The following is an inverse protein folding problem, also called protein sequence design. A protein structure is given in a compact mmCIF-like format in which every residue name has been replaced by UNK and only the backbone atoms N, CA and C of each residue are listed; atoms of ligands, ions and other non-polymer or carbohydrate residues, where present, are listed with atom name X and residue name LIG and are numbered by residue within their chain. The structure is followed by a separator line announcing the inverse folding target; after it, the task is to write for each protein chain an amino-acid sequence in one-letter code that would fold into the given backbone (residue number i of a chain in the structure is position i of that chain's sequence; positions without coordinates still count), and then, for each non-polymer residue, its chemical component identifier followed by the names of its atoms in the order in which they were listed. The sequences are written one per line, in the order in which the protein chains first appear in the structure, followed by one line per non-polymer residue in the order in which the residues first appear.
data_IF_777721524432
#
_entry.id   IF_777721524432
#
_cell.length_a   1.000
_cell.length_b   1.000
_cell.length_c   1.000
_cell.angle_alpha   90.00
_cell.angle_beta   90.00
_cell.angle_gamma   90.00
#
_symmetry.space_group_name_H-M   'P 1'
#
loop_
_entity.id
_entity.type
_entity.pdbx_description
1 polymer ?
#
# COMPACT_ATOMS: atom_id res chain seq x y z
N UNK A 1 -41.23 8.35 7.03
CA UNK A 1 -39.95 8.73 7.70
C UNK A 1 -39.72 7.68 8.85
N UNK A 2 -38.17 6.63 8.57
CA UNK A 2 -38.43 5.84 9.54
C UNK A 2 -36.87 5.39 9.77
N UNK A 3 -36.09 6.31 10.03
CA UNK A 3 -34.97 6.49 10.52
C UNK A 3 -34.71 7.97 10.82
N UNK A 4 -33.69 8.07 12.00
CA UNK A 4 -33.24 9.17 12.38
C UNK A 4 -32.25 9.99 11.73
N UNK A 5 -31.28 8.68 11.51
CA UNK A 5 -30.26 8.98 10.88
C UNK A 5 -30.24 8.00 9.65
N UNK A 6 -29.53 8.43 8.66
CA UNK A 6 -29.20 7.36 7.42
C UNK A 6 -27.62 7.47 7.17
N UNK A 7 -27.42 6.40 6.75
CA UNK A 7 -25.48 6.19 6.07
C UNK A 7 -26.07 5.56 4.98
N UNK A 8 -26.07 6.14 3.73
CA UNK A 8 -26.01 5.63 2.48
C UNK A 8 -24.08 4.64 2.43
N UNK A 9 -23.84 4.04 1.52
CA UNK A 9 -23.08 3.15 0.96
C UNK A 9 -22.45 3.23 0.12
N UNK A 10 -21.62 4.38 0.37
CA UNK A 10 -21.11 5.00 -0.82
C UNK A 10 -19.75 4.56 -0.84
N UNK A 11 -19.64 4.23 -2.26
CA UNK A 11 -17.94 3.54 -2.84
C UNK A 11 -17.61 4.15 -3.53
N UNK A 12 -16.99 5.88 -3.76
CA UNK A 12 -17.06 5.84 -4.84
C UNK A 12 -15.31 5.22 -4.92
N UNK A 13 -14.82 5.21 -6.17
CA UNK A 13 -13.46 5.14 -6.56
C UNK A 13 -13.10 3.71 -6.41
N UNK A 14 -14.12 2.99 -5.71
CA UNK A 14 -13.68 1.70 -5.85
C UNK A 14 -14.52 0.90 -6.15
N UNK A 15 -15.97 0.63 -6.03
CA UNK A 15 -16.77 -0.29 -6.96
C UNK A 15 -17.19 0.53 -8.13
N UNK A 16 -17.50 1.78 -8.08
CA UNK A 16 -17.78 2.95 -9.29
C UNK A 16 -17.41 4.13 -9.20
N UNK A 17 -16.76 4.98 -10.42
CA UNK A 17 -16.52 6.19 -10.37
C UNK A 17 -14.76 5.93 -9.62
N UNK A 18 -14.03 7.50 -9.83
CA UNK A 18 -13.06 7.45 -9.50
C UNK A 18 -13.34 8.41 -7.94
N UNK A 19 -11.95 8.77 -7.07
CA UNK A 19 -12.61 8.94 -5.64
C UNK A 19 -12.86 10.31 -5.44
N UNK A 20 -12.04 11.18 -6.90
CA UNK A 20 -12.33 12.70 -7.23
C UNK A 20 -13.71 12.97 -7.25
N UNK A 21 -14.71 11.90 -7.25
CA UNK A 21 -16.32 12.16 -7.46
C UNK A 21 -17.11 12.16 -5.74
N UNK A 22 -16.19 12.29 -5.09
CA UNK A 22 -16.56 11.12 -3.72
C UNK A 22 -17.94 12.99 -3.14
N UNK A 23 -17.15 13.81 -2.97
CA UNK A 23 -17.52 15.24 -2.94
C UNK A 23 -18.85 15.35 -3.20
N UNK A 24 -19.49 15.31 -4.37
CA UNK A 24 -20.04 15.23 -5.24
C UNK A 24 -21.50 14.09 -5.11
N UNK A 25 -21.27 13.11 -4.96
CA UNK A 25 -21.73 11.90 -4.25
C UNK A 25 -21.88 12.35 -3.03
N UNK A 26 -21.43 12.48 -1.99
CA UNK A 26 -22.08 12.92 -0.28
C UNK A 26 -23.28 14.25 -0.56
N UNK A 27 -22.35 15.54 -1.37
CA UNK A 27 -23.37 16.18 -1.89
C UNK A 27 -25.11 16.30 -2.34
N UNK A 28 -24.62 15.10 -2.73
CA UNK A 28 -25.94 14.95 -3.60
C UNK A 28 -27.03 14.02 -1.95
N UNK A 29 -26.30 13.32 -1.63
CA UNK A 29 -27.58 12.29 -0.60
C UNK A 29 -27.71 13.61 0.59
N UNK A 30 -26.95 14.60 0.52
CA UNK A 30 -27.36 15.72 1.74
C UNK A 30 -28.08 16.24 1.64
N UNK A 31 -28.58 16.45 0.28
CA UNK A 31 -29.90 17.30 0.06
C UNK A 31 -31.08 16.83 0.00
N UNK A 32 -30.80 15.13 -0.08
CA UNK A 32 -32.39 14.48 0.77
C UNK A 32 -32.27 14.08 2.18
N UNK A 33 -30.84 14.23 3.35
CA UNK A 33 -30.78 13.77 3.99
C UNK A 33 -29.68 14.82 5.17
N UNK A 34 -30.28 15.89 5.75
CA UNK A 34 -29.27 16.57 6.50
C UNK A 34 -28.43 15.81 7.34
N UNK A 35 -28.91 14.86 8.18
CA UNK A 35 -28.09 14.17 9.10
C UNK A 35 -27.54 12.86 8.29
N UNK A 36 -26.35 13.15 7.90
CA UNK A 36 -25.49 12.24 6.65
C UNK A 36 -24.72 11.85 7.88
N UNK A 37 -24.79 10.57 8.04
CA UNK A 37 -23.59 9.51 8.21
C UNK A 37 -22.82 8.74 7.05
N UNK A 38 -21.08 8.41 6.95
CA UNK A 38 -21.06 7.72 5.71
C UNK A 38 -20.23 6.63 6.56
N UNK A 39 -20.78 5.50 7.03
CA UNK A 39 -20.10 4.71 7.54
C UNK A 39 -19.52 3.39 7.13
N UNK A 40 -20.03 3.58 5.68
CA UNK A 40 -19.38 2.46 5.06
C UNK A 40 -18.50 2.98 3.92
N UNK A 41 -16.97 3.03 3.47
CA UNK A 41 -16.24 3.22 2.17
C UNK A 41 -15.11 2.95 2.24
N UNK A 42 -14.06 2.59 1.18
CA UNK A 42 -13.08 2.17 1.36
C UNK A 42 -12.62 1.33 0.05
N UNK A 43 -11.23 0.52 0.21
CA UNK A 43 -10.56 -0.19 -0.94
C UNK A 43 -9.62 -0.97 -0.14
N UNK A 44 -9.63 -2.04 -1.16
CA UNK A 44 -8.84 -3.38 -0.87
C UNK A 44 -6.83 -2.78 -1.65
N UNK A 45 -6.06 -3.05 -0.75
CA UNK A 45 -4.82 -2.84 -1.00
C UNK A 45 -4.28 -4.15 -0.43
N UNK A 46 -3.39 -4.74 -1.51
CA UNK A 46 -2.23 -5.92 -1.79
C UNK A 46 -0.52 -4.98 -0.93
N UNK A 47 -0.36 -5.62 0.51
CA UNK A 47 0.42 -4.87 1.18
C UNK A 47 2.14 -5.13 0.44
N UNK A 48 2.70 -4.01 0.04
CA UNK A 48 3.38 -3.75 -0.48
C UNK A 48 3.51 -3.78 -1.72
N UNK A 49 2.41 -3.74 -2.45
CA UNK A 49 2.13 -3.46 -3.94
C UNK A 49 2.20 -2.16 -4.02
N UNK A 50 2.94 -1.85 -5.15
CA UNK A 50 3.22 0.16 -5.60
C UNK A 50 3.39 0.21 -7.03
N UNK A 51 2.57 0.96 -7.57
CA UNK A 51 3.01 1.44 -9.01
C UNK A 51 2.96 2.89 -8.85
N UNK A 52 3.70 3.25 -9.93
CA UNK A 52 4.40 4.62 -10.29
C UNK A 52 3.08 5.59 -10.75
N UNK A 53 2.56 5.06 -11.62
CA UNK A 53 1.18 5.21 -11.92
C UNK A 53 0.28 4.69 -11.67
N UNK A 54 -1.31 4.69 -10.44
CA UNK A 54 -2.06 3.74 -10.24
C UNK A 54 -3.10 3.44 -11.61
N UNK A 55 -3.29 4.05 -12.18
CA UNK A 55 -4.35 3.93 -13.31
C UNK A 55 -3.30 3.20 -14.55
N UNK A 56 -2.54 2.82 -14.67
CA UNK A 56 -2.17 2.10 -15.44
C UNK A 56 -1.51 2.29 -17.10
N UNK A 57 -1.85 3.92 -17.18
CA UNK A 57 -1.99 4.67 -18.62
C UNK A 57 -0.23 4.33 -18.48
N UNK A 58 0.02 4.65 -19.75
CA UNK A 58 1.60 5.33 -19.73
C UNK A 58 1.43 7.24 -19.80
N UNK A 59 0.97 7.07 -18.79
CA UNK A 59 0.44 8.43 -18.27
C UNK A 59 1.88 9.19 -18.47
N UNK A 60 1.97 10.37 -19.05
CA UNK A 60 2.50 11.34 -19.49
C UNK A 60 3.56 11.28 -18.41
N UNK A 61 4.92 10.98 -18.58
CA UNK A 61 5.68 11.15 -17.37
C UNK A 61 6.12 10.42 -16.15
N UNK A 62 5.25 9.71 -15.46
CA UNK A 62 4.74 8.44 -14.51
C UNK A 62 5.32 9.45 -12.98
N UNK A 63 4.34 10.68 -13.34
CA UNK A 63 4.58 11.67 -12.10
C UNK A 63 3.27 11.58 -11.57
N UNK A 64 2.78 11.66 -10.66
CA UNK A 64 1.39 11.41 -9.83
C UNK A 64 1.05 13.06 -10.09
N UNK A 65 1.89 13.83 -9.77
CA UNK A 65 1.63 15.29 -9.72
C UNK A 65 1.21 15.55 -11.04
N UNK A 66 1.38 15.02 -12.52
CA UNK A 66 1.53 15.96 -13.68
C UNK A 66 0.32 15.48 -14.32
N UNK A 67 -0.76 14.49 -13.86
CA UNK A 67 -1.67 13.96 -14.32
C UNK A 67 -2.76 14.36 -13.57
N UNK A 68 -3.85 14.92 -13.56
CA UNK A 68 -5.41 15.10 -12.33
C UNK A 68 -5.95 13.37 -12.21
N UNK A 69 -6.05 13.53 -11.04
CA UNK A 69 -7.14 11.63 -11.05
C UNK A 69 -8.15 11.12 -12.10
N UNK A 70 -8.74 12.64 -12.47
CA UNK A 70 -9.75 13.29 -13.08
C UNK A 70 -9.38 12.96 -14.61
N UNK A 71 -8.41 13.24 -15.51
CA UNK A 71 -7.87 13.11 -16.33
C UNK A 71 -7.15 11.22 -16.33
N UNK A 72 -6.47 10.63 -15.54
CA UNK A 72 -6.69 9.12 -15.59
C UNK A 72 -7.50 8.74 -15.56
N UNK A 73 -8.24 8.97 -14.64
CA UNK A 73 -9.92 7.67 -14.57
C UNK A 73 -10.77 8.27 -16.62
N UNK A 74 -10.76 9.30 -16.43
CA UNK A 74 -11.49 9.67 -18.05
C UNK A 74 -10.50 8.95 -19.12
N UNK A 75 -9.10 8.51 -19.03
CA UNK A 75 -8.41 8.22 -19.73
C UNK A 75 -8.48 6.81 -20.30
N UNK A 76 -8.68 6.06 -19.09
CA UNK A 76 -8.77 4.80 -18.59
C UNK A 76 -10.10 3.81 -19.00
N UNK A 77 -11.52 4.94 -18.90
CA UNK A 77 -12.39 4.35 -19.05
C UNK A 77 -12.93 3.88 -17.95
N UNK A 78 -11.81 4.15 -16.29
CA UNK A 78 -12.36 3.08 -15.61
C UNK A 78 -13.37 3.02 -14.44
N UNK A 79 -14.39 1.94 -15.21
CA UNK A 79 -15.71 1.98 -14.21
C UNK A 79 -16.07 1.35 -12.96
N UNK A 80 -14.34 0.25 -12.61
CA UNK A 80 -14.69 0.43 -11.09
C UNK A 80 -13.53 -0.44 -11.08
N UNK A 81 -12.36 0.18 -9.51
CA UNK A 81 -10.96 -0.30 -9.94
C UNK A 81 -11.08 -1.80 -9.04
N UNK A 82 -12.18 -1.63 -8.22
CA UNK A 82 -12.05 -3.38 -7.78
C UNK A 82 -12.16 -4.41 -9.27
N UNK A 83 -12.30 -3.86 -9.71
CA UNK A 83 -12.44 -5.46 -11.40
C UNK A 83 -10.99 -5.10 -11.46
N UNK A 84 -10.36 -4.21 -11.24
CA UNK A 84 -8.82 -4.01 -11.60
C UNK A 84 -7.73 -5.62 -11.04
N UNK A 85 -8.31 -5.97 -10.34
CA UNK A 85 -7.38 -6.73 -9.85
C UNK A 85 -5.71 -6.51 -9.56
N UNK A 86 -5.80 -5.35 -9.57
CA UNK A 86 -4.42 -4.21 -9.27
C UNK A 86 -4.04 -4.48 -8.12
N UNK A 87 -5.08 -3.86 -7.20
CA UNK A 87 -4.73 -3.44 -5.54
C UNK A 87 -3.31 -2.97 -5.11
N UNK A 88 -3.23 -2.13 -5.60
CA UNK A 88 -2.15 -1.58 -5.05
C UNK A 88 -1.96 -0.52 -3.73
N UNK A 89 -1.30 -0.13 -2.91
CA UNK A 89 -0.96 0.45 -1.93
C UNK A 89 -1.08 2.16 -2.54
N UNK A 90 -0.78 2.60 -3.61
CA UNK A 90 -0.20 4.03 -4.12
C UNK A 90 -2.12 4.25 -4.52
N UNK A 91 -3.10 4.02 -4.95
CA UNK A 91 -4.48 3.98 -5.21
C UNK A 91 -5.08 4.54 -4.33
N UNK A 92 -5.05 3.29 -3.22
CA UNK A 92 -5.62 3.76 -1.68
C UNK A 92 -5.14 4.37 -1.01
N UNK A 93 -4.25 4.56 -1.16
CA UNK A 93 -3.89 6.39 -0.58
C UNK A 93 -4.22 7.43 -0.98
N UNK A 94 -3.98 7.53 -1.92
CA UNK A 94 -4.50 8.51 -2.89
C UNK A 94 -6.28 8.75 -2.65
N UNK A 95 -7.05 7.55 -2.52
CA UNK A 95 -8.43 7.34 -2.34
C UNK A 95 -9.01 7.96 -0.98
N UNK A 96 -8.08 7.15 0.03
CA UNK A 96 -8.36 7.95 1.46
C UNK A 96 -8.20 9.12 1.86
N UNK A 97 -6.94 9.63 1.28
CA UNK A 97 -6.12 11.12 1.43
C UNK A 97 -7.83 12.36 1.03
N UNK A 98 -7.57 11.67 0.07
CA UNK A 98 -9.08 12.66 -0.92
C UNK A 98 -10.45 12.20 -0.10
N UNK A 99 -10.20 11.34 0.46
CA UNK A 99 -11.72 11.45 1.18
C UNK A 99 -11.83 11.89 2.38
N UNK A 100 -10.74 11.97 3.15
CA UNK A 100 -10.37 12.21 4.73
C UNK A 100 -10.39 13.98 4.65
N UNK A 101 -9.64 14.56 3.59
CA UNK A 101 -9.09 16.16 3.25
C UNK A 101 -11.08 16.36 3.14
N UNK A 102 -11.76 15.43 2.56
CA UNK A 102 -13.48 16.51 2.56
C UNK A 102 -14.00 16.09 3.94
N UNK A 103 -13.97 15.06 4.24
CA UNK A 103 -14.93 14.77 5.88
C UNK A 103 -13.88 15.85 6.94
N UNK A 104 -12.65 15.37 6.73
CA UNK A 104 -11.97 17.24 8.28
C UNK A 104 -12.11 18.15 7.21
N UNK A 105 -12.65 18.78 6.60
CA UNK A 105 -12.76 20.49 5.69
C UNK A 105 -14.04 20.53 5.76
N UNK A 106 -15.49 19.41 5.75
CA UNK A 106 -16.62 20.07 5.57
C UNK A 106 -16.86 20.28 7.04
N UNK A 107 -17.80 21.46 7.08
CA UNK A 107 -18.10 21.68 8.61
C UNK A 107 -19.64 20.96 8.87
N UNK A 108 -20.07 20.55 7.63
CA UNK A 108 -21.34 19.74 8.36
C UNK A 108 -21.11 18.73 7.75
N UNK A 109 -20.27 17.58 7.80
CA UNK A 109 -19.61 16.32 7.53
C UNK A 109 -19.64 15.86 9.26
N UNK A 110 -20.75 14.61 8.89
CA UNK A 110 -21.38 14.53 10.51
C UNK A 110 -20.71 13.58 10.62
N UNK A 111 -20.16 12.31 10.79
CA UNK A 111 -19.06 11.37 10.71
C UNK A 111 -19.26 10.66 9.81
N UNK A 112 -17.80 9.75 9.36
CA UNK A 112 -17.56 8.50 8.98
C UNK A 112 -16.82 6.67 9.58
N UNK A 113 -17.00 5.73 8.71
CA UNK A 113 -16.01 4.90 9.67
C UNK A 113 -16.06 4.05 8.25
N UNK A 114 -14.51 4.34 8.12
CA UNK A 114 -13.96 3.47 6.79
C UNK A 114 -14.11 1.65 7.32
N UNK A 115 -14.55 0.85 6.21
CA UNK A 115 -14.50 -0.36 5.77
C UNK A 115 -12.86 -0.94 5.28
N UNK A 116 -11.84 -1.41 6.41
CA UNK A 116 -12.00 -2.15 7.36
C UNK A 116 -10.72 -1.79 8.10
N UNK A 117 -10.70 -2.28 9.65
CA UNK A 117 -9.66 -1.47 10.60
C UNK A 117 -8.59 -2.61 10.04
N UNK A 118 -9.02 -3.99 9.96
CA UNK A 118 -7.81 -5.42 9.67
C UNK A 118 -8.27 -6.21 8.34
N UNK A 119 -7.69 -6.56 7.74
CA UNK A 119 -7.92 -7.79 6.75
C UNK A 119 -8.35 -8.35 7.40
N UNK A 120 -9.48 -9.32 7.12
CA UNK A 120 -9.97 -10.88 7.19
C UNK A 120 -10.51 -11.62 6.44
N UNK A 121 -10.50 -13.00 7.03
CA UNK A 121 -10.92 -14.25 6.30
C UNK A 121 -12.36 -14.03 6.23
N UNK A 122 -12.22 -14.11 4.80
CA UNK A 122 -13.76 -14.84 4.17
C UNK A 122 -14.24 -15.88 3.33
N UNK A 123 -14.93 -16.37 3.41
CA UNK A 123 -15.18 -17.90 2.18
C UNK A 123 -15.47 -17.24 0.90
N UNK A 124 -15.95 -15.75 0.82
CA UNK A 124 -15.73 -15.25 -0.76
C UNK A 124 -14.67 -14.47 -1.34
N UNK A 125 -14.28 -14.39 -2.72
CA UNK A 125 -13.26 -13.84 -2.89
C UNK A 125 -12.03 -14.40 -3.31
N UNK A 126 -12.46 -15.44 -4.11
CA UNK A 126 -10.80 -16.35 -3.92
C UNK A 126 -10.24 -15.84 -5.07
N UNK A 127 -10.81 -15.09 -5.94
CA UNK A 127 -9.49 -14.16 -6.94
C UNK A 127 -8.44 -12.81 -6.32
N UNK A 128 -8.61 -12.71 -5.29
CA UNK A 128 -8.16 -12.06 -3.99
C UNK A 128 -6.24 -12.20 -4.48
N UNK A 129 -5.74 -11.10 -4.81
CA UNK A 129 -4.36 -11.42 -4.45
C UNK A 129 -3.72 -12.67 -3.33
N UNK A 130 -4.42 -12.15 -2.45
CA UNK A 130 -4.65 -13.44 -1.21
C UNK A 130 -6.02 -14.08 -1.21
N UNK A 131 -6.19 -15.58 -1.76
CA UNK A 131 -7.54 -16.14 -2.01
C UNK A 131 -7.86 -16.00 -0.57
N UNK A 132 -9.37 -15.64 -0.57
CA UNK A 132 -10.45 -15.93 0.67
C UNK A 132 -9.73 -14.88 1.67
N UNK A 133 -8.85 -13.69 1.64
CA UNK A 133 -8.71 -12.60 2.49
C UNK A 133 -9.11 -11.03 1.99
N UNK A 134 -10.29 -10.97 2.60
CA UNK A 134 -10.65 -9.37 2.10
C UNK A 134 -9.35 -8.20 2.40
N UNK A 135 -8.66 -7.83 1.72
CA UNK A 135 -7.93 -7.00 2.43
C UNK A 135 -7.75 -5.49 2.28
N UNK A 136 -9.34 -5.34 2.43
CA UNK A 136 -9.86 -3.81 3.14
C UNK A 136 -9.41 -3.17 4.08
N UNK A 137 -8.58 -3.84 5.06
CA UNK A 137 -7.50 -3.34 6.16
C UNK A 137 -6.82 -2.16 6.26
N UNK A 138 -7.11 -1.31 6.98
CA UNK A 138 -5.87 -0.14 7.18
C UNK A 138 -4.78 -1.28 7.65
N UNK A 139 -4.91 -2.26 8.19
CA UNK A 139 -3.92 -3.29 8.90
C UNK A 139 -3.84 -4.70 7.81
N UNK A 140 -2.57 -5.15 7.71
CA UNK A 140 -2.36 -6.56 7.13
C UNK A 140 -3.14 -7.38 8.28
N UNK A 141 -3.23 -9.16 8.48
CA UNK A 141 -3.78 -9.92 9.21
C UNK A 141 -2.80 -10.23 9.89
N UNK A 142 -1.82 -9.75 10.13
CA UNK A 142 -1.08 -9.98 11.53
C UNK A 142 -0.79 -8.51 12.00
N UNK A 143 -1.43 -7.57 11.71
CA UNK A 143 -1.47 -6.18 12.54
C UNK A 143 -0.70 -5.11 11.65
N UNK A 144 -0.20 -5.56 10.96
CA UNK A 144 1.01 -4.37 10.46
C UNK A 144 0.64 -3.62 9.62
N UNK A 145 0.67 -2.27 9.39
CA UNK A 145 -0.15 -1.27 9.03
C UNK A 145 0.56 -1.32 7.58
N UNK A 146 -0.63 -1.00 6.58
CA UNK A 146 -0.47 -0.91 5.45
C UNK A 146 -0.07 0.99 4.91
N UNK A 147 0.36 1.66 4.04
CA UNK A 147 0.48 2.53 4.07
C UNK A 147 -0.88 3.72 4.24
N UNK A 148 -2.22 3.07 4.11
CA UNK A 148 -3.31 3.78 4.47
C UNK A 148 -3.84 3.88 5.40
N UNK A 149 -3.26 3.15 6.88
CA UNK A 149 -2.89 3.32 7.65
C UNK A 149 -2.30 5.03 8.18
N UNK A 150 -1.21 5.39 7.54
CA UNK A 150 -0.78 6.12 8.23
C UNK A 150 -0.97 7.45 7.81
N UNK A 151 -1.91 7.47 6.21
CA UNK A 151 -2.91 8.43 5.70
C UNK A 151 -3.89 8.61 6.93
N UNK A 152 -4.22 7.92 7.68
CA UNK A 152 -5.41 7.86 8.66
C UNK A 152 -4.73 8.12 10.15
N UNK A 153 -3.83 7.84 10.24
CA UNK A 153 -2.94 8.57 11.46
C UNK A 153 -2.77 9.84 11.57
N UNK A 154 -2.19 10.63 10.07
CA UNK A 154 -2.11 12.10 9.75
C UNK A 154 -3.17 12.90 10.01
N UNK A 155 -4.18 12.36 9.58
CA UNK A 155 -5.32 13.12 10.07
C UNK A 155 -5.80 13.06 11.70
N UNK A 156 -5.90 11.72 12.31
CA UNK A 156 -6.82 11.54 13.50
C UNK A 156 -5.97 11.11 14.47
N UNK A 157 -4.66 11.30 14.88
CA UNK A 157 -3.78 10.95 15.81
C UNK A 157 -3.08 12.17 16.16
N UNK A 158 -3.51 12.26 17.69
CA UNK A 158 -3.00 13.46 18.44
C UNK A 158 -1.89 13.85 19.12
N UNK A 159 -1.42 12.74 19.18
CA UNK A 159 0.32 12.46 18.83
C UNK A 159 0.61 12.74 17.63
N UNK A 160 2.03 13.44 17.69
CA UNK A 160 2.88 14.27 16.54
C UNK A 160 3.32 12.49 15.77
N UNK A 161 2.80 12.81 13.90
CA UNK A 161 2.95 11.77 13.62
C UNK A 161 3.94 12.62 11.91
N UNK A 162 4.80 11.86 11.78
CA UNK A 162 5.40 11.98 10.14
C UNK A 162 6.21 11.04 9.22
N UNK A 163 5.26 10.20 8.48
CA UNK A 163 5.70 9.22 7.83
C UNK A 163 5.58 9.71 6.32
N UNK A 164 7.19 9.09 5.60
CA UNK A 164 7.23 8.97 4.17
C UNK A 164 6.29 7.95 3.48
N UNK A 165 5.21 8.46 3.00
CA UNK A 165 4.90 7.27 2.15
C UNK A 165 5.27 6.17 1.18
N UNK A 166 4.64 4.37 1.67
CA UNK A 166 5.42 3.50 1.37
C UNK A 166 7.21 3.02 1.77
N UNK A 167 6.80 2.90 3.13
CA UNK A 167 8.39 2.19 3.46
C UNK A 167 8.89 0.95 3.06
N UNK A 168 7.59 0.39 2.67
CA UNK A 168 7.61 -0.93 1.87
C UNK A 168 8.00 -1.02 0.60
N UNK A 169 7.89 0.04 -0.33
CA UNK A 169 8.20 0.52 -1.74
C UNK A 169 9.93 0.56 -1.91
N UNK A 170 10.87 -0.51 -1.53
CA UNK A 170 12.32 -0.47 -1.09
C UNK A 170 13.06 -0.08 -2.55
N UNK A 171 12.15 -1.10 -3.43
CA UNK A 171 13.34 -0.57 -5.01
C UNK A 171 11.75 0.33 -6.11
N UNK A 172 12.43 1.32 -6.62
CA UNK A 172 11.66 1.72 -6.96
C UNK A 172 12.36 2.28 -8.77
N UNK A 173 12.12 2.25 -9.64
CA UNK A 173 12.31 2.20 -10.90
C UNK A 173 12.20 3.47 -11.98
N UNK A 174 13.17 4.01 -12.66
CA UNK A 174 12.70 5.34 -13.93
C UNK A 174 13.97 5.32 -14.39
N UNK A 175 13.86 6.33 -15.27
CA UNK A 175 15.12 7.48 -16.38
C UNK A 175 16.04 7.83 -15.01
N UNK A 176 16.76 8.13 -15.39
CA UNK A 176 18.22 8.46 -14.99
C UNK A 176 17.47 9.90 -14.74
N UNK A 177 17.71 11.12 -13.87
CA UNK A 177 17.09 12.14 -13.63
C UNK A 177 15.95 12.36 -13.72
N UNK A 178 14.94 11.33 -13.77
CA UNK A 178 13.49 11.51 -13.71
C UNK A 178 12.82 11.73 -11.99
N UNK A 179 12.02 12.94 -12.06
CA UNK A 179 11.73 13.07 -10.81
C UNK A 179 10.36 12.47 -10.41
N UNK A 180 10.48 11.87 -9.59
CA UNK A 180 9.78 10.77 -8.21
C UNK A 180 8.62 11.52 -7.42
N UNK A 181 7.52 11.83 -7.52
CA UNK A 181 6.83 12.82 -6.44
C UNK A 181 6.75 11.18 -4.95
N UNK A 182 7.26 12.25 -3.57
CA UNK A 182 7.00 11.77 -2.72
C UNK A 182 6.31 12.53 -2.05
N UNK A 183 5.01 11.46 -1.30
CA UNK A 183 4.45 11.71 -0.21
C UNK A 183 4.74 11.77 1.01
N UNK A 184 4.33 12.74 2.20
CA UNK A 184 4.79 12.68 3.52
C UNK A 184 3.25 12.65 4.33
N UNK A 185 2.93 12.12 5.42
CA UNK A 185 2.15 11.76 5.89
C UNK A 185 1.89 12.54 7.12
N UNK A 186 1.72 13.50 7.74
CA UNK A 186 2.46 14.31 8.59
C UNK A 186 0.92 15.06 9.30
N UNK A 187 0.75 15.08 10.33
CA UNK A 187 0.12 16.29 11.16
C UNK A 187 0.71 16.81 12.08
N UNK A 188 2.07 17.49 11.71
CA UNK A 188 3.05 18.49 12.41
C UNK A 188 2.81 19.82 11.64
N UNK A 189 2.93 21.16 12.00
CA UNK A 189 2.78 21.91 11.12
C UNK A 189 3.62 22.92 10.04
N UNK A 190 4.54 21.94 9.91
CA UNK A 190 5.39 21.95 8.52
C UNK A 190 6.22 20.61 8.64
N UNK A 191 6.76 20.16 7.54
CA UNK A 191 7.78 18.92 6.98
C UNK A 191 8.68 19.29 6.44
N UNK A 192 10.24 18.79 6.50
CA UNK A 192 11.43 18.76 5.52
C UNK A 192 11.83 17.37 5.41
N UNK A 193 11.69 17.51 3.98
CA UNK A 193 12.51 16.31 3.89
C UNK A 193 13.82 16.21 3.03
N UNK A 194 14.55 15.15 3.43
CA UNK A 194 16.11 15.48 3.00
C UNK A 194 16.23 13.71 2.08
N UNK A 195 16.87 13.77 0.83
CA UNK A 195 17.80 12.79 0.25
C UNK A 195 19.02 13.20 0.56
N UNK A 196 19.66 12.01 0.89
CA UNK A 196 20.77 11.50 1.32
C UNK A 196 21.44 12.55 1.85
N UNK A 197 20.62 13.04 3.01
CA UNK A 197 21.44 14.60 3.80
C UNK A 197 20.95 15.76 3.17
N UNK A 198 20.56 15.78 1.95
CA UNK A 198 20.38 17.15 1.28
C UNK A 198 19.20 17.27 2.02
N UNK A 199 18.65 18.78 2.24
CA UNK A 199 17.19 19.06 2.45
C UNK A 199 16.91 19.64 1.07
N UNK A 200 15.60 18.88 1.24
CA UNK A 200 15.02 19.04 -0.23
C UNK A 200 13.23 20.27 -0.06
N UNK A 201 13.90 21.01 0.75
CA UNK A 201 13.40 22.27 1.79
C UNK A 201 11.76 21.89 2.86
N UNK A 202 11.35 22.90 3.37
CA UNK A 202 10.74 22.98 4.52
C UNK A 202 9.04 23.01 3.45
N UNK A 203 8.06 22.43 4.09
CA UNK A 203 6.81 22.51 3.08
C UNK A 203 5.68 22.91 4.50
N UNK A 204 4.91 23.77 4.77
CA UNK A 204 3.80 23.60 5.67
C UNK A 204 2.90 22.86 5.17
N UNK A 205 1.97 21.97 6.15
CA UNK A 205 0.56 21.30 5.75
C UNK A 205 -0.48 22.14 5.33
N UNK A 206 -1.17 21.77 5.11
CA UNK A 206 -3.15 22.52 4.55
C UNK A 206 -3.41 20.89 4.38
N UNK A 207 -4.64 21.30 4.61
CA UNK A 207 -5.54 20.02 5.23
C UNK A 207 -6.14 20.22 3.95
N UNK A 208 -6.73 21.18 3.26
CA UNK A 208 -7.35 21.31 2.27
C UNK A 208 -6.60 20.86 0.40
N UNK A 209 -5.37 20.89 0.57
CA UNK A 209 -4.93 20.37 -0.49
C UNK A 209 -4.54 18.72 -0.38
N UNK A 210 -4.56 18.14 -1.89
CA UNK A 210 -3.77 16.72 -1.91
C UNK A 210 -2.81 16.88 -3.13
N UNK A 211 -1.71 15.68 -2.97
CA UNK A 211 -2.06 14.77 -1.98
C UNK A 211 -1.47 15.27 -0.46
N UNK A 212 -1.25 14.47 0.59
CA UNK A 212 -0.73 14.46 1.81
C UNK A 212 -0.78 16.13 1.62
N UNK A 213 -1.82 16.35 1.97
CA UNK A 213 -1.89 17.80 3.15
C UNK A 213 -0.78 18.90 2.18
N UNK A 214 -0.47 18.59 1.27
CA UNK A 214 0.45 19.39 0.14
C UNK A 214 1.77 19.53 0.68
N UNK A 215 2.29 17.82 1.33
CA UNK A 215 3.70 17.79 1.83
C UNK A 215 4.18 16.55 0.86
N UNK A 216 4.78 16.95 -0.65
CA UNK A 216 4.98 16.26 -1.73
C UNK A 216 6.53 17.03 -2.18
N UNK A 217 7.19 16.56 -2.52
CA UNK A 217 8.30 16.88 -3.01
C UNK A 217 8.53 15.80 -4.24
N UNK A 218 8.98 16.59 -5.23
CA UNK A 218 10.13 15.86 -6.74
C UNK A 218 11.41 15.23 -5.97
N UNK A 219 11.16 13.96 -6.43
CA UNK A 219 13.09 13.82 -5.71
C UNK A 219 13.45 12.86 -6.58
N UNK A 220 14.83 13.53 -7.66
CA UNK A 220 15.56 12.71 -8.42
C UNK A 220 16.99 11.79 -7.39
N UNK A 221 16.17 10.74 -7.68
CA UNK A 221 17.09 9.49 -7.22
C UNK A 221 18.44 9.35 -8.00
N UNK A 222 19.26 9.02 -7.42
CA UNK A 222 20.65 8.55 -7.82
C UNK A 222 20.21 6.81 -8.31
N UNK A 223 21.18 6.47 -9.09
CA UNK A 223 20.87 4.69 -8.84
C UNK A 223 21.80 3.92 -7.99
N UNK A 224 21.16 3.40 -7.60
CA UNK A 224 21.54 2.35 -6.28
C UNK A 224 20.87 2.82 -4.93
N UNK A 225 21.30 2.77 -4.06
CA UNK A 225 20.97 2.78 -2.57
C UNK A 225 20.34 4.48 -2.19
N UNK A 226 19.19 5.17 -2.20
CA UNK A 226 19.37 6.36 -1.31
C UNK A 226 18.65 6.36 0.35
N UNK A 227 18.94 7.00 0.23
CA UNK A 227 18.08 7.38 2.26
C UNK A 227 17.05 8.78 1.43
N UNK A 228 16.20 8.54 2.43
CA UNK A 228 14.94 9.26 2.64
C UNK A 228 14.96 9.76 3.90
N UNK A 229 14.80 10.61 4.42
CA UNK A 229 14.43 11.28 5.74
C UNK A 229 13.75 12.57 5.90
N UNK A 230 12.65 12.45 7.15
CA UNK A 230 11.63 13.24 7.10
C UNK A 230 11.86 13.70 8.38
N UNK A 231 11.79 15.12 8.72
CA UNK A 231 10.95 16.13 10.05
C UNK A 231 10.10 16.84 9.89
N UNK A 232 9.09 15.99 11.12
CA UNK A 232 8.03 16.93 11.85
C UNK A 232 8.34 18.02 12.25
N UNK A 233 7.88 18.95 11.99
CA UNK A 233 8.34 20.38 13.15
C UNK A 233 6.93 20.82 13.56
N UNK A 234 6.45 21.36 15.21
CA UNK A 234 5.55 21.89 15.59
C UNK A 234 5.64 23.50 15.35
N UNK A 235 4.77 24.11 15.74
CA UNK A 235 4.83 25.97 15.62
C UNK A 235 6.23 26.25 15.88
N UNK A 236 6.85 26.19 16.74
CA UNK A 236 8.18 25.93 17.87
C UNK A 236 9.44 25.74 17.08
N UNK A 237 9.07 25.31 15.77
CA UNK A 237 10.28 24.55 15.15
C UNK A 237 10.95 23.72 15.69
N UNK A 238 10.36 22.92 16.69
CA UNK A 238 10.81 21.41 17.23
C UNK A 238 10.63 20.54 16.71
N UNK A 239 11.61 19.38 16.40
CA UNK A 239 11.29 18.04 15.67
C UNK A 239 10.80 17.56 16.71
N UNK A 240 9.59 17.22 15.99
CA UNK A 240 8.12 16.04 16.95
C UNK A 240 7.87 14.89 16.78
N UNK A 241 8.61 14.52 15.30
CA UNK A 241 8.37 13.21 14.88
C UNK A 241 9.32 13.49 13.66
N UNK A 242 9.42 11.99 12.82
CA UNK A 242 10.27 11.61 11.82
C UNK A 242 10.20 10.47 11.19
N UNK A 243 10.93 9.90 10.55
CA UNK A 243 10.70 8.88 10.10
C UNK A 243 11.77 8.93 8.88
N UNK A 244 12.61 7.55 8.26
CA UNK A 244 13.64 7.24 7.72
C UNK A 244 13.34 5.53 6.94
N UNK A 245 13.73 5.96 5.64
CA UNK A 245 13.59 5.01 4.36
C UNK A 245 14.53 4.71 3.53
N UNK A 246 15.21 3.42 2.96
CA UNK A 246 15.78 3.31 2.10
C UNK A 246 15.39 3.01 0.96
N UNK A 247 15.91 3.40 -0.19
CA UNK A 247 15.33 3.89 -1.69
C UNK A 247 16.39 2.85 -2.25
N UNK A 248 16.32 1.70 -3.24
CA UNK A 248 16.95 1.28 -4.12
C UNK A 248 16.14 1.61 -5.61
N UNK A 249 17.06 2.76 -5.89
CA UNK A 249 16.39 2.64 -7.74
C UNK A 249 17.42 2.56 -8.67
N UNK A 250 16.43 1.79 -9.71
CA UNK A 250 16.77 1.10 -10.53
C UNK A 250 16.74 2.13 -12.16
N UNK A 251 17.86 1.94 -12.75
CA UNK A 251 17.89 3.18 -13.75
C UNK A 251 17.26 1.84 -14.84
N UNK A 252 16.24 2.24 -15.53
CA UNK A 252 15.33 1.15 -16.34
C UNK A 252 14.36 0.24 -15.69
N UNK A 253 13.60 -0.18 -16.22
CA UNK A 253 12.40 -1.06 -16.29
C UNK A 253 13.08 -2.13 -16.02
N UNK A 254 12.98 -3.44 -14.99
CA UNK A 254 13.33 -4.76 -14.83
C UNK A 254 12.65 -5.40 -15.82
N UNK A 255 13.46 -6.32 -16.10
CA UNK A 255 13.06 -7.54 -16.79
C UNK A 255 11.86 -8.64 -16.86
N UNK A 256 10.89 -9.43 -17.40
CA UNK A 256 10.59 -10.25 -17.05
C UNK A 256 10.48 -11.38 -15.80
N UNK A 257 9.93 -11.51 -15.13
CA UNK A 257 10.15 -13.18 -14.10
C UNK A 257 11.30 -14.29 -14.75
N UNK A 258 12.40 -14.33 -14.25
CA UNK A 258 13.79 -15.83 -15.05
C UNK A 258 13.33 -16.46 -13.93
N UNK A 259 13.77 -16.17 -12.32
CA UNK A 259 13.78 -17.21 -11.13
C UNK A 259 12.93 -16.49 -10.24
N UNK A 260 12.77 -17.38 -9.37
CA UNK A 260 12.40 -16.91 -7.77
C UNK A 260 13.27 -17.15 -6.40
N UNK A 261 14.22 -16.75 -5.89
CA UNK A 261 14.80 -17.27 -4.78
C UNK A 261 14.12 -17.08 -3.44
N UNK A 262 14.45 -18.09 -2.38
CA UNK A 262 13.75 -18.20 -1.30
C UNK A 262 14.85 -17.46 -0.39
N UNK A 263 14.58 -16.77 0.62
CA UNK A 263 15.42 -16.13 1.79
C UNK A 263 14.63 -16.67 3.16
N UNK A 264 15.62 -16.79 3.90
CA UNK A 264 14.94 -17.59 5.10
C UNK A 264 15.60 -16.66 6.65
N UNK A 265 14.84 -16.33 7.32
CA UNK A 265 15.27 -15.22 8.45
C UNK A 265 14.85 -16.08 10.04
N UNK A 266 15.73 -16.89 10.81
CA UNK A 266 14.89 -17.53 11.86
C UNK A 266 15.11 -16.50 13.12
N UNK A 267 14.10 -16.20 13.67
CA UNK A 267 13.26 -15.51 14.52
C UNK A 267 13.12 -15.81 16.02
N UNK A 268 13.83 -14.98 17.39
CA UNK A 268 13.81 -15.31 18.41
C UNK A 268 12.99 -16.11 18.88
N UNK A 269 11.33 -16.33 18.55
CA UNK A 269 10.79 -17.77 19.40
C UNK A 269 10.72 -18.71 18.44
N UNK A 270 11.48 -19.69 17.35
CA UNK A 270 11.59 -20.14 16.79
C UNK A 270 11.40 -20.46 15.18
N UNK A 271 10.76 -19.42 15.15
CA UNK A 271 9.59 -19.98 13.99
C UNK A 271 10.96 -19.33 12.69
N UNK A 272 10.35 -19.55 11.15
CA UNK A 272 11.44 -18.92 10.45
C UNK A 272 10.77 -18.06 9.16
N UNK A 273 10.82 -17.03 9.19
CA UNK A 273 10.36 -15.56 8.16
C UNK A 273 10.22 -16.15 6.48
N UNK A 274 10.36 -16.69 5.82
CA UNK A 274 10.37 -17.55 4.54
C UNK A 274 10.36 -16.16 3.25
N UNK A 275 10.99 -15.34 3.15
CA UNK A 275 10.59 -14.53 1.46
C UNK A 275 11.07 -14.96 0.50
N UNK A 276 9.70 -14.70 -0.52
CA UNK A 276 10.37 -15.22 -2.14
C UNK A 276 10.94 -13.95 -2.83
N UNK A 277 11.55 -14.14 -3.83
CA UNK A 277 11.94 -12.49 -4.45
C UNK A 277 12.42 -12.72 -5.90
N UNK A 278 11.44 -12.18 -6.46
CA UNK A 278 11.62 -12.63 -7.78
C UNK A 278 12.99 -11.78 -8.74
N UNK A 279 13.51 -12.45 -9.73
CA UNK A 279 14.20 -11.77 -10.55
C UNK A 279 14.09 -12.47 -12.03
N UNK A 280 15.40 -11.05 -12.64
CA UNK A 280 14.71 -10.86 -13.95
C UNK A 280 15.84 -12.01 -14.71
N UNK A 281 16.47 -11.71 -16.01
CA UNK A 281 17.44 -13.02 -17.08
C UNK A 281 18.70 -11.93 -16.36
N UNK A 282 18.53 -10.93 -15.81
CA UNK A 282 19.85 -9.86 -15.25
C UNK A 282 20.25 -9.51 -13.66
N UNK A 283 19.38 -10.65 -13.27
CA UNK A 283 19.73 -10.63 -12.08
C UNK A 283 19.27 -9.54 -11.44
N UNK A 284 18.38 -8.76 -11.53
CA UNK A 284 17.69 -7.73 -11.23
C UNK A 284 16.39 -7.89 -10.73
N UNK A 285 16.23 -7.06 -9.17
CA UNK A 285 15.04 -7.43 -8.45
C UNK A 285 13.66 -7.15 -9.55
N UNK A 286 12.54 -8.00 -9.86
CA UNK A 286 11.74 -8.07 -10.99
C UNK A 286 10.43 -7.55 -10.22
N UNK A 287 10.62 -6.09 -9.74
CA UNK A 287 9.53 -5.06 -8.93
C UNK A 287 8.03 -4.94 -9.96
N UNK A 288 7.95 -5.44 -11.19
CA UNK A 288 6.78 -5.26 -11.77
C UNK A 288 6.25 -6.35 -11.60
N UNK A 289 6.52 -7.40 -10.99
CA UNK A 289 6.00 -8.58 -11.50
C UNK A 289 4.92 -9.12 -10.01
N UNK A 290 3.73 -9.57 -10.84
CA UNK A 290 2.46 -10.02 -9.71
C UNK A 290 2.03 -11.02 -10.11
N UNK A 291 2.85 -12.02 -10.19
CA UNK A 291 2.41 -13.47 -10.97
C UNK A 291 1.90 -14.09 -9.39
N UNK A 292 0.93 -15.26 -9.34
CA UNK A 292 0.70 -15.90 -8.68
C UNK A 292 1.58 -17.11 -8.17
N UNK A 293 1.89 -16.95 -6.74
CA UNK A 293 3.30 -18.38 -6.50
C UNK A 293 2.20 -19.14 -5.37
N UNK A 294 2.84 -19.98 -5.17
CA UNK A 294 2.36 -21.02 -4.13
C UNK A 294 3.37 -21.82 -3.36
N UNK A 295 2.97 -21.33 -2.07
CA UNK A 295 4.21 -22.10 -1.05
C UNK A 295 3.95 -23.88 -0.38
N UNK A 296 5.07 -24.62 -0.79
CA UNK A 296 4.63 -25.85 -0.42
C UNK A 296 5.79 -26.02 0.38
N UNK A 297 5.53 -27.60 1.49
CA UNK A 297 6.91 -27.75 2.32
C UNK A 297 6.61 -29.10 1.90
N UNK A 298 7.61 -30.15 2.33
CA UNK A 298 7.83 -31.58 2.65
C UNK A 298 8.70 -31.57 4.42
N UNK A 299 8.51 -32.40 4.55
CA UNK A 299 9.14 -32.73 6.33
C UNK A 299 8.35 -32.32 7.16
N UNK A 300 9.39 -31.87 8.58
CA UNK A 300 8.70 -31.72 9.94
C UNK A 300 8.57 -30.28 10.26
N UNK A 301 7.27 -29.97 10.78
CA UNK A 301 7.13 -28.44 10.85
C UNK A 301 5.71 -28.03 10.11
N UNK A 302 5.23 -26.87 9.63
CA UNK A 302 4.19 -26.53 9.42
C UNK A 302 4.03 -24.77 9.07
N UNK A 303 3.50 -24.48 7.69
CA UNK A 303 3.27 -23.03 7.51
C UNK A 303 2.34 -22.31 8.82
N UNK A 304 2.57 -21.32 9.39
CA UNK A 304 1.80 -20.89 10.12
C UNK A 304 0.67 -20.00 9.42
N UNK A 305 -0.77 -21.01 9.80
CA UNK A 305 -1.78 -20.93 8.94
C UNK A 305 -2.62 -19.84 9.93
N UNK A 306 -1.88 -18.30 9.44
CA UNK A 306 -2.97 -17.48 10.44
C UNK A 306 -3.82 -16.95 9.12
N UNK A 307 -4.84 -17.39 9.30
CA UNK A 307 -6.16 -16.84 8.66
C UNK A 307 -7.41 -16.82 8.36
N UNK A 308 -7.61 -18.23 8.84
CA UNK A 308 -8.85 -19.05 8.90
C UNK A 308 -9.84 -18.93 7.46
N UNK A 309 -8.58 -19.23 6.67
CA UNK A 309 -8.78 -19.26 5.52
C UNK A 309 -8.86 -20.48 4.78
N UNK A 310 -9.89 -21.20 3.58
CA UNK A 310 -9.14 -22.41 3.12
C UNK A 310 -7.77 -22.16 2.24
N UNK A 311 -6.79 -23.14 2.48
CA UNK A 311 -5.52 -23.14 2.17
C UNK A 311 -4.44 -22.21 2.73
N UNK A 312 -4.88 -21.42 3.87
CA UNK A 312 -3.95 -20.84 4.79
C UNK A 312 -3.23 -19.64 4.26
N UNK A 313 -3.29 -18.65 3.30
CA UNK A 313 -2.33 -18.35 2.16
C UNK A 313 -1.60 -18.91 1.88
N UNK A 314 -1.33 -19.87 1.73
CA UNK A 314 -0.17 -20.59 1.11
C UNK A 314 -0.45 -20.09 -0.84
N UNK A 315 -0.99 -19.70 -1.25
CA UNK A 315 -1.18 -19.48 -2.21
C UNK A 315 -1.43 -17.67 -2.08
N UNK A 316 -0.45 -16.81 -3.35
CA UNK A 316 -0.70 -15.55 -3.15
C UNK A 316 -0.10 -14.74 -4.17
N UNK A 317 -0.16 -13.44 -4.86
CA UNK A 317 0.21 -12.71 -5.70
C UNK A 317 1.26 -12.02 -5.51
N UNK A 318 2.51 -12.00 -6.16
CA UNK A 318 3.65 -10.89 -5.53
C UNK A 318 3.07 -9.55 -5.70
N UNK A 319 3.82 -9.26 -4.43
CA UNK A 319 3.90 -7.66 -4.44
C UNK A 319 5.55 -7.15 -4.84
N UNK A 320 5.26 -6.45 -5.79
CA UNK A 320 6.42 -5.96 -6.20
C UNK A 320 7.47 -6.95 -6.23
N UNK A 321 7.31 -8.10 -6.67
CA UNK A 321 7.99 -9.35 -7.09
C UNK A 321 8.42 -9.97 -5.36
N UNK A 322 7.78 -9.93 -4.47
CA UNK A 322 8.13 -10.08 -3.26
C UNK A 322 6.42 -10.70 -2.66
N UNK A 323 6.94 -11.82 -2.03
CA UNK A 323 5.94 -12.52 -0.83
C UNK A 323 6.63 -13.08 0.14
N UNK A 324 5.75 -13.13 1.44
CA UNK A 324 6.19 -13.49 2.42
C UNK A 324 5.25 -14.62 3.05
N UNK A 325 6.21 -15.71 3.63
CA UNK A 325 5.39 -16.47 4.94
C UNK A 325 5.92 -16.86 6.42
N UNK A 326 5.52 -17.32 6.99
CA UNK A 326 6.27 -17.90 8.22
C UNK A 326 5.77 -19.29 8.34
N UNK A 327 7.10 -19.93 9.08
CA UNK A 327 7.31 -21.35 8.77
C UNK A 327 7.13 -21.64 10.48
N UNK A 328 6.99 -22.69 10.90
CA UNK A 328 7.22 -23.32 12.45
C UNK A 328 7.85 -24.74 12.34
N UNK A 329 9.30 -24.52 12.49
CA UNK A 329 9.48 -25.80 12.27
C UNK A 329 9.47 -26.90 13.01
N UNK A 330 9.59 -28.22 13.00
CA UNK A 330 9.01 -29.14 13.61
C UNK A 330 10.31 -30.23 13.88
N UNK A 331 10.39 -31.03 14.50
CA UNK A 331 11.23 -32.07 15.29
C UNK A 331 11.88 -32.82 14.09
N UNK A 332 11.83 -32.81 12.92
CA UNK A 332 12.66 -32.88 11.75
C UNK A 332 12.53 -32.18 10.77
N UNK A 333 13.84 -32.21 10.10
CA UNK A 333 14.34 -31.41 8.84
C UNK A 333 13.03 -31.08 7.97
N UNK A 334 13.09 -30.07 7.47
CA UNK A 334 11.83 -29.72 6.46
C UNK A 334 12.37 -29.03 5.16
N UNK A 335 11.62 -29.29 3.94
CA UNK A 335 12.30 -28.65 2.84
C UNK A 335 11.04 -27.88 2.39
N UNK A 336 11.20 -26.38 1.94
CA UNK A 336 10.02 -25.68 1.79
C UNK A 336 10.37 -24.93 0.58
N UNK A 337 9.02 -25.28 -0.19
CA UNK A 337 9.34 -25.10 -1.49
C UNK A 337 8.18 -23.45 -2.31
N UNK A 338 8.57 -22.59 -3.11
CA UNK A 338 8.12 -21.92 -4.33
C UNK A 338 8.18 -21.87 -4.86
N UNK A 339 6.31 -21.86 -5.68
CA UNK A 339 6.21 -22.12 -7.44
C UNK A 339 5.98 -21.06 -8.14
N UNK A 340 5.70 -20.58 -9.08
CA UNK A 340 4.74 -20.44 -9.87
C UNK A 340 3.87 -21.29 -10.91
N UNK A 341 2.50 -20.74 -11.70
CA UNK A 341 1.82 -22.17 -12.57
C UNK A 341 3.00 -22.63 -13.50
N UNK A 342 4.11 -21.85 -14.53
CA UNK A 342 4.89 -22.18 -14.81
C UNK A 342 6.38 -22.84 -14.68
N UNK A 343 6.22 -23.06 -13.39
CA UNK A 343 6.75 -24.37 -12.59
C UNK A 343 8.20 -23.80 -12.67
N UNK A 344 8.43 -22.12 -12.62
CA UNK A 344 9.33 -21.68 -12.33
C UNK A 344 9.33 -21.46 -10.45
N UNK A 345 10.92 -21.87 -10.01
CA UNK A 345 10.89 -21.76 -8.55
C UNK A 345 11.44 -22.37 -7.86
N UNK A 346 12.08 -22.15 -6.27
CA UNK A 346 12.60 -22.77 -5.32
C UNK A 346 12.64 -23.22 -4.36
N UNK A 347 13.30 -23.86 -3.70
CA UNK A 347 13.54 -24.41 -2.18
C UNK A 347 14.87 -24.52 -1.26
N UNK A 348 14.40 -24.01 -0.03
CA UNK A 348 15.28 -24.45 0.97
C UNK A 348 15.22 -25.74 2.00
N UNK A 349 15.86 -25.71 2.61
CA UNK A 349 15.95 -26.56 3.65
C UNK A 349 16.32 -25.42 4.60
N UNK A 350 15.27 -26.04 5.81
CA UNK A 350 15.22 -25.61 7.05
C UNK A 350 15.01 -27.07 8.02
N UNK A 351 16.54 -26.39 8.85
CA UNK A 351 16.92 -26.95 10.05
C UNK A 351 15.46 -27.81 10.82
N UNK A 352 15.40 -28.67 11.80
CA UNK A 352 14.52 -28.70 13.04
C UNK A 352 14.73 -27.80 13.99
N UNK A 353 13.55 -27.60 15.04
CA UNK A 353 13.72 -26.95 16.01
C UNK A 353 14.66 -27.43 16.96
#
# INVERSE_FOLDING_TARGET
EVVDVYSPSIWMGWYGGGYHQYEGAILKYREEVPALLHMEYGGSSHVGRHVESPFGGGGVGGNRAQVSVEEAVNQVGVTSVAKSYVWDETYIVDLFDWTLRYSETDPLFTGSAQWAFKDFGTPIRPENPIPFVNQKGLVDRSGKPKDAYHVFASYWKKEPVCWIESDTWTDRYGRRGEAKTISVFCNSSSAQLYLNEIALGTKVRDITKNPASGLTWDVIFEEGINALRVEGYDDDSAVVAGHEISVNYLVNKPGKLKRIDLKTERRSDGSVFIRAEAFDSKDRPCITCTQTIYFTHNGGGRFVKGLGTPGGGLTRQLANGRASILFEPGESDAVVGVQTQDFKGHYVKIPKK
#
